data_IF_492376617267
#
_entry.id   IF_492376617267
#
_cell.length_a   1.000
_cell.length_b   1.000
_cell.length_c   1.000
_cell.angle_alpha   90.00
_cell.angle_beta   90.00
_cell.angle_gamma   90.00
#
_symmetry.space_group_name_H-M   'P 1'
#
loop_
_entity.id
_entity.type
_entity.pdbx_description
1 polymer ?
#
# COMPACT_ATOMS: atom_id res chain seq x y z
N UNK A 1 -11.37 8.02 6.35
CA UNK A 1 -11.08 6.98 7.17
C UNK A 1 -9.63 6.76 6.94
N UNK A 2 -8.57 6.84 7.27
CA UNK A 2 -7.34 6.56 6.82
C UNK A 2 -7.21 5.28 6.57
N UNK A 3 -8.11 4.36 6.61
CA UNK A 3 -7.95 2.62 5.72
C UNK A 3 -8.76 2.91 4.76
N UNK A 4 -8.72 2.75 3.43
CA UNK A 4 -9.73 2.28 2.37
C UNK A 4 -9.66 0.96 1.60
N UNK A 5 -10.14 -0.18 1.51
CA UNK A 5 -9.98 -1.63 0.74
C UNK A 5 -11.48 -1.42 -0.23
N UNK A 6 -10.90 -1.26 -1.24
CA UNK A 6 -11.93 -0.75 -3.17
C UNK A 6 -11.43 -1.71 -3.75
N UNK A 7 -12.41 -2.11 -4.79
CA UNK A 7 -12.13 -2.29 -6.04
C UNK A 7 -11.70 -1.24 -7.19
N UNK A 8 -12.55 -0.14 -7.19
CA UNK A 8 -12.43 1.16 -8.08
C UNK A 8 -10.79 2.05 -7.56
N UNK A 9 -10.95 2.17 -8.76
CA UNK A 9 -9.25 3.24 -8.78
C UNK A 9 -9.53 4.21 -7.48
N UNK A 10 -8.19 5.16 -7.80
CA UNK A 10 -7.94 6.22 -6.73
C UNK A 10 -7.10 7.10 -7.58
N UNK A 11 -8.03 8.74 -6.97
CA UNK A 11 -7.32 9.56 -7.44
C UNK A 11 -6.33 9.94 -6.68
N UNK A 12 -4.93 10.14 -6.95
CA UNK A 12 -4.04 10.52 -5.91
C UNK A 12 -3.90 12.05 -5.89
N UNK A 13 -4.30 13.00 -6.94
CA UNK A 13 -4.13 14.49 -6.56
C UNK A 13 -5.67 14.81 -5.48
N UNK A 14 -7.06 13.97 -5.65
CA UNK A 14 -8.14 13.62 -4.83
C UNK A 14 -8.07 13.63 -3.32
N UNK A 15 -7.11 12.24 -3.39
CA UNK A 15 -6.42 12.19 -1.80
C UNK A 15 -5.76 13.03 -1.42
N UNK A 16 -4.70 13.35 -1.66
CA UNK A 16 -3.58 14.39 -1.29
C UNK A 16 -4.58 15.35 -1.27
N UNK A 17 -5.38 16.16 -1.52
CA UNK A 17 -6.03 17.12 -1.54
C UNK A 17 -6.81 17.63 -0.09
N UNK A 18 -7.19 16.12 -0.22
CA UNK A 18 -8.21 15.80 1.25
C UNK A 18 -7.04 15.74 2.87
N UNK A 19 -6.36 14.75 2.75
CA UNK A 19 -5.13 14.41 3.29
C UNK A 19 -4.58 15.68 4.14
N UNK A 20 -3.89 16.70 3.37
CA UNK A 20 -3.15 17.77 3.98
C UNK A 20 -4.10 18.79 4.00
N UNK A 21 -5.12 18.79 3.80
CA UNK A 21 -6.39 20.40 4.10
C UNK A 21 -6.60 20.48 5.36
N UNK A 22 -6.48 21.65 5.57
CA UNK A 22 -6.36 23.05 6.98
C UNK A 22 -5.70 22.48 7.91
N UNK A 23 -4.61 21.72 7.40
CA UNK A 23 -3.29 21.82 8.08
C UNK A 23 -1.77 22.00 7.23
N UNK A 24 -1.77 23.73 8.59
CA UNK A 24 -0.56 24.04 8.06
C UNK A 24 0.70 23.41 8.13
N UNK A 25 0.81 22.45 9.20
CA UNK A 25 1.92 22.33 9.96
C UNK A 25 2.16 21.35 8.98
N UNK A 26 1.94 20.62 8.02
CA UNK A 26 2.21 19.76 7.34
C UNK A 26 3.70 20.38 6.72
N UNK A 27 5.03 19.98 6.61
CA UNK A 27 6.10 20.03 5.87
C UNK A 27 6.65 18.75 5.34
N UNK A 28 6.01 17.70 5.07
CA UNK A 28 6.50 16.93 4.29
C UNK A 28 5.14 15.59 3.93
N UNK A 29 5.45 15.26 2.72
CA UNK A 29 4.19 14.16 2.56
C UNK A 29 5.05 13.06 1.44
N UNK A 30 4.92 12.21 2.35
CA UNK A 30 5.79 10.75 1.48
C UNK A 30 4.30 9.78 1.10
N UNK A 31 4.67 9.56 -0.40
CA UNK A 31 3.70 8.70 -1.02
C UNK A 31 4.55 7.64 -1.54
N UNK A 32 3.71 6.37 -1.92
CA UNK A 32 4.24 5.23 -2.13
C UNK A 32 2.77 4.78 -3.27
N UNK A 33 2.82 4.38 -4.23
CA UNK A 33 2.37 3.89 -5.27
C UNK A 33 2.49 2.75 -5.59
N UNK A 34 2.04 1.12 -5.56
CA UNK A 34 2.09 0.02 -5.68
C UNK A 34 1.62 -0.35 -7.49
N UNK A 35 1.89 -0.37 -8.11
CA UNK A 35 1.27 -1.08 -9.72
C UNK A 35 1.46 -2.41 -10.40
N UNK A 36 0.41 -2.50 -10.86
CA UNK A 36 1.23 -4.08 -11.61
C UNK A 36 1.89 -4.19 -12.72
N UNK A 37 2.95 -4.87 -12.58
CA UNK A 37 3.81 -5.06 -13.57
C UNK A 37 3.24 -5.97 -14.50
N UNK A 38 3.96 -5.88 -15.48
CA UNK A 38 3.33 -7.04 -16.64
C UNK A 38 4.60 -8.49 -16.74
N UNK A 39 5.34 -8.49 -15.94
CA UNK A 39 6.29 -9.41 -15.83
C UNK A 39 6.69 -10.11 -13.96
N UNK A 40 6.31 -10.96 -13.76
CA UNK A 40 6.98 -11.74 -12.13
C UNK A 40 7.33 -12.92 -11.99
N UNK A 41 8.71 -12.53 -11.52
CA UNK A 41 9.49 -14.37 -10.93
C UNK A 41 9.46 -14.40 -12.78
N UNK A 42 10.01 -13.85 -13.71
CA UNK A 42 10.23 -14.31 -15.16
C UNK A 42 9.04 -14.81 -15.56
N UNK A 43 7.99 -14.72 -15.14
CA UNK A 43 6.56 -15.11 -15.76
C UNK A 43 5.98 -13.75 -16.55
N UNK A 44 5.33 -13.82 -17.90
CA UNK A 44 4.41 -12.62 -17.96
C UNK A 44 2.95 -12.96 -17.05
N UNK A 45 2.84 -11.19 -16.98
CA UNK A 45 1.35 -11.60 -16.10
C UNK A 45 0.76 -11.14 -16.85
N UNK A 46 -1.13 -11.88 -17.31
CA UNK A 46 -2.03 -11.07 -17.98
C UNK A 46 -2.53 -10.09 -17.51
N UNK A 47 -2.83 -10.79 -15.68
CA UNK A 47 -4.23 -9.83 -14.70
C UNK A 47 -3.86 -11.05 -13.68
N UNK A 48 -3.88 -9.89 -12.71
CA UNK A 48 -3.72 -10.07 -11.10
C UNK A 48 -5.54 -10.09 -10.36
N UNK A 49 -5.65 -10.88 -9.24
CA UNK A 49 -6.81 -11.12 -8.71
C UNK A 49 -5.74 -10.93 -7.09
N UNK A 50 -6.87 -10.28 -6.22
CA UNK A 50 -6.02 -9.80 -5.15
C UNK A 50 -7.36 -10.01 -4.09
N UNK A 51 -6.97 -10.61 -3.30
CA UNK A 51 -8.34 -10.89 -2.59
C UNK A 51 -7.92 -10.88 -0.88
N UNK A 52 -8.79 -10.48 0.17
CA UNK A 52 -8.55 -9.90 1.41
C UNK A 52 -9.75 -10.91 2.19
N UNK A 53 -9.27 -10.80 3.34
CA UNK A 53 -10.20 -11.23 4.32
C UNK A 53 -11.27 -9.81 5.16
N UNK A 54 -12.54 -9.63 4.98
CA UNK A 54 -13.06 -8.67 5.23
C UNK A 54 -13.60 -8.86 6.59
N UNK A 55 -13.21 -7.41 7.15
CA UNK A 55 -13.34 -6.99 8.24
C UNK A 55 -11.43 -6.88 9.04
N UNK A 56 -10.93 -8.39 9.17
CA UNK A 56 -9.94 -8.44 9.76
C UNK A 56 -8.95 -7.79 8.59
N UNK A 57 -8.79 -7.50 7.44
CA UNK A 57 -7.42 -6.99 7.19
C UNK A 57 -8.15 -5.79 7.32
N UNK A 58 -8.95 -4.53 7.10
CA UNK A 58 -9.19 -3.21 7.21
C UNK A 58 -8.60 -2.94 9.23
N UNK A 59 -9.11 -4.10 9.77
CA UNK A 59 -8.52 -4.03 11.16
C UNK A 59 -7.15 -4.17 11.61
N UNK A 60 -6.22 -4.98 10.79
CA UNK A 60 -4.98 -5.24 10.53
C UNK A 60 -4.32 -3.87 9.99
N UNK A 61 -4.84 -3.37 8.90
CA UNK A 61 -4.17 -1.69 8.17
C UNK A 61 -4.36 -0.88 9.16
N UNK A 62 -5.37 -1.03 9.70
CA UNK A 62 -6.08 -0.14 11.10
C UNK A 62 -5.05 0.05 12.22
N UNK A 63 -4.37 -1.11 12.66
CA UNK A 63 -3.19 -1.23 13.76
C UNK A 63 -2.11 -0.87 13.08
N UNK A 64 -1.83 -0.98 11.85
CA UNK A 64 0.12 -1.00 11.61
C UNK A 64 -0.19 0.49 11.63
N UNK A 65 -1.29 1.23 11.18
CA UNK A 65 -1.13 2.55 11.07
C UNK A 65 -0.89 3.19 12.04
N UNK A 66 -1.76 2.96 13.07
CA UNK A 66 -2.24 3.33 14.59
C UNK A 66 -0.27 3.38 15.29
N UNK A 67 0.47 1.90 14.81
CA UNK A 67 1.63 1.68 15.63
C UNK A 67 2.47 2.60 14.59
N UNK A 68 2.58 2.98 13.54
CA UNK A 68 2.98 4.31 12.84
C UNK A 68 3.15 5.91 13.37
N UNK A 69 1.85 6.02 13.93
CA UNK A 69 1.32 7.54 14.72
C UNK A 69 2.02 7.26 15.95
N UNK A 70 2.31 5.91 16.87
CA UNK A 70 3.16 5.71 17.99
C UNK A 70 4.35 5.76 18.13
N UNK A 71 5.16 5.36 16.83
CA UNK A 71 6.39 5.78 16.55
C UNK A 71 6.81 6.91 16.25
N UNK A 72 6.15 7.81 15.11
CA UNK A 72 7.05 8.80 14.37
C UNK A 72 5.45 9.91 14.58
N UNK A 73 6.47 10.71 14.54
CA UNK A 73 5.44 12.04 15.34
C UNK A 73 5.13 12.41 13.51
N UNK A 74 3.69 11.87 13.34
CA UNK A 74 3.16 12.13 11.94
C UNK A 74 1.70 12.94 12.09
N UNK A 75 1.59 13.42 10.94
CA UNK A 75 -0.17 14.65 11.08
C UNK A 75 -1.13 13.70 10.73
N UNK A 76 -0.98 12.90 10.00
CA UNK A 76 -1.72 12.40 9.17
C UNK A 76 -1.36 11.00 8.55
N UNK A 77 -2.00 9.45 8.06
CA UNK A 77 -1.72 8.89 7.09
C UNK A 77 -2.81 7.94 6.66
N UNK A 78 -2.85 7.64 5.31
CA UNK A 78 -3.69 7.30 4.85
C UNK A 78 -3.34 6.01 3.78
N UNK A 79 -4.08 5.14 3.85
CA UNK A 79 -3.62 3.62 3.07
C UNK A 79 -5.06 3.16 2.51
N UNK A 80 -4.71 2.98 1.27
CA UNK A 80 -6.04 2.75 -0.07
C UNK A 80 -5.34 1.57 -0.31
N UNK A 81 -5.73 0.63 -1.03
CA UNK A 81 -5.49 -0.94 -1.11
C UNK A 81 -6.76 -1.59 -2.10
N UNK A 82 -6.38 -1.63 -3.48
CA UNK A 82 -7.28 -2.02 -3.95
C UNK A 82 -7.30 -3.72 -4.25
N UNK A 83 -8.72 -3.91 -4.14
CA UNK A 83 -8.57 -5.98 -4.76
C UNK A 83 -9.54 -6.45 -5.97
N UNK A 84 -9.62 -7.57 -5.78
CA UNK A 84 -9.99 -8.06 -7.09
C UNK A 84 -9.41 -7.79 -8.37
N UNK A 85 -9.75 -7.88 -9.50
CA UNK A 85 -9.16 -8.06 -10.12
C UNK A 85 -8.52 -7.03 -10.87
N UNK A 86 -7.31 -7.02 -11.44
CA UNK A 86 -6.24 -5.64 -11.64
C UNK A 86 -6.01 -6.04 -13.15
N UNK A 87 -5.27 -5.16 -13.53
CA UNK A 87 -4.72 -5.47 -15.16
C UNK A 87 -3.05 -4.90 -14.82
N UNK A 88 -2.33 -5.11 -15.76
CA UNK A 88 -0.54 -4.23 -15.80
C UNK A 88 -0.84 -3.14 -15.65
N UNK A 89 -0.33 -2.33 -15.48
CA UNK A 89 -0.33 -0.39 -15.01
C UNK A 89 -1.43 -0.19 -14.07
N UNK A 90 -2.68 -1.37 -13.86
CA UNK A 90 -3.15 -0.89 -12.75
C UNK A 90 -2.56 -0.68 -11.42
N UNK A 91 -2.79 0.49 -11.38
CA UNK A 91 -2.97 1.00 -9.38
C UNK A 91 -3.21 -0.24 -8.78
N UNK A 92 -1.95 -0.40 -7.59
CA UNK A 92 -2.80 -1.24 -6.58
C UNK A 92 -3.13 -0.78 -5.03
N UNK A 93 -1.98 -0.05 -4.64
CA UNK A 93 -1.97 0.45 -3.27
C UNK A 93 -1.72 2.25 -3.74
N UNK A 94 -2.14 2.45 -2.60
CA UNK A 94 -1.87 3.90 -2.00
C UNK A 94 -1.36 4.11 -0.28
N UNK A 95 0.03 4.47 -0.23
CA UNK A 95 0.19 4.86 1.01
C UNK A 95 0.94 6.35 1.20
N UNK A 96 0.15 7.14 1.88
CA UNK A 96 0.09 8.29 1.87
C UNK A 96 0.65 8.77 3.75
N UNK A 97 1.80 9.67 3.80
CA UNK A 97 2.21 10.33 5.33
C UNK A 97 2.56 11.39 5.08
N UNK A 98 1.46 12.07 6.32
CA UNK A 98 2.30 13.67 6.67
C UNK A 98 2.50 13.79 7.64
N UNK A 99 3.98 14.57 7.82
CA UNK A 99 4.49 14.80 8.97
C UNK A 99 5.10 16.35 8.80
N UNK A 100 5.62 16.86 10.10
CA UNK A 100 6.17 18.32 10.02
C UNK A 100 7.49 18.24 8.83
N UNK A 101 8.15 16.91 8.84
CA UNK A 101 9.94 16.54 8.37
C UNK A 101 9.15 15.45 8.27
N UNK A 102 10.60 15.56 6.59
CA UNK A 102 10.72 14.56 5.49
C UNK A 102 10.68 13.20 5.96
N UNK A 103 12.03 12.95 7.52
CA UNK A 103 12.52 12.01 8.16
C UNK A 103 11.37 10.54 8.46
N UNK A 104 10.48 11.44 9.39
CA UNK A 104 9.48 10.56 10.01
C UNK A 104 8.08 10.41 8.85
N UNK A 105 8.03 11.37 7.49
CA UNK A 105 7.37 11.15 7.07
C UNK A 105 7.99 9.67 6.28
N UNK A 106 8.86 9.45 5.36
CA UNK A 106 9.34 8.57 4.75
C UNK A 106 9.88 7.17 5.84
N UNK A 107 9.96 7.45 6.98
CA UNK A 107 10.18 5.92 7.74
C UNK A 107 9.31 5.47 8.30
N UNK A 108 8.02 5.90 8.32
CA UNK A 108 6.50 5.98 8.31
C UNK A 108 5.64 5.16 7.22
N UNK A 109 6.23 5.88 6.36
CA UNK A 109 5.69 5.15 4.71
C UNK A 109 6.32 3.82 4.60
N UNK A 110 7.95 3.50 4.93
CA UNK A 110 8.52 2.44 4.68
C UNK A 110 7.82 1.13 4.97
N UNK A 111 7.50 1.70 6.92
CA UNK A 111 6.99 0.36 7.61
C UNK A 111 5.87 0.19 7.42
N UNK A 112 4.60 1.21 6.81
CA UNK A 112 3.67 0.83 6.67
C UNK A 112 3.95 -0.20 5.22
N UNK A 113 4.56 0.23 4.26
CA UNK A 113 4.87 -0.92 3.25
C UNK A 113 5.07 -1.78 3.25
N UNK A 114 6.26 -2.09 3.99
CA UNK A 114 6.80 -3.75 4.59
C UNK A 114 5.72 -4.32 5.19
N UNK A 115 5.00 -3.84 6.19
CA UNK A 115 3.96 -4.55 6.69
C UNK A 115 3.05 -5.18 5.22
N UNK A 116 2.43 -4.31 4.42
CA UNK A 116 1.50 -4.68 3.52
C UNK A 116 1.85 -5.57 2.66
N UNK A 117 3.53 -5.69 2.35
CA UNK A 117 4.46 -6.87 1.98
C UNK A 117 4.06 -8.30 2.00
N UNK A 118 4.05 -7.64 3.42
CA UNK A 118 4.77 -9.24 4.08
C UNK A 118 3.46 -9.74 5.13
N UNK A 119 3.19 -8.75 6.27
CA UNK A 119 2.06 -9.59 6.46
C UNK A 119 0.63 -9.37 6.77
N UNK A 120 0.08 -8.26 5.64
CA UNK A 120 -1.36 -8.02 5.84
C UNK A 120 -1.78 -9.07 5.34
N UNK A 121 -3.31 -9.56 5.49
CA UNK A 121 -3.84 -10.57 4.95
C UNK A 121 -4.61 -10.45 3.91
N UNK A 122 -3.59 -9.88 2.62
CA UNK A 122 -3.99 -10.26 1.27
C UNK A 122 -3.34 -11.10 0.61
N UNK A 123 -4.10 -11.91 -0.54
CA UNK A 123 -3.70 -12.69 -1.27
C UNK A 123 -3.61 -12.53 -2.98
N UNK A 124 -2.73 -12.80 -3.52
CA UNK A 124 -2.80 -12.40 -5.07
C UNK A 124 -2.34 -13.63 -6.12
N UNK A 125 -3.09 -13.29 -6.79
CA UNK A 125 -3.37 -14.58 -7.68
C UNK A 125 -3.10 -14.06 -9.16
N UNK A 126 -2.33 -14.81 -10.13
CA UNK A 126 -1.59 -13.96 -11.51
C UNK A 126 -2.34 -14.98 -12.03
N UNK A 127 -2.28 -14.56 -13.24
CA UNK A 127 -3.04 -15.03 -14.61
C UNK A 127 -2.41 -14.96 -15.66
N UNK A 128 -1.23 -16.14 -16.15
CA UNK A 128 -0.20 -16.11 -16.69
C UNK A 128 -0.18 -17.18 -17.94
N UNK A 129 0.23 -16.98 -19.07
CA UNK A 129 0.46 -17.87 -20.02
C UNK A 129 0.02 -19.60 -19.63
N UNK A 130 1.25 -19.53 -18.67
CA UNK A 130 1.38 -21.31 -17.79
C UNK A 130 -0.12 -21.44 -17.35
N UNK A 131 -0.56 -20.47 -17.08
CA UNK A 131 -2.20 -21.00 -16.33
C UNK A 131 -2.50 -19.66 -14.78
N UNK A 132 -3.05 -20.10 -13.93
CA UNK A 132 -3.39 -19.13 -13.09
C UNK A 132 -2.04 -19.53 -12.08
N UNK A 133 -1.68 -18.58 -11.03
CA UNK A 133 -0.87 -19.17 -9.80
C UNK A 133 -0.93 -18.34 -8.42
N UNK A 134 -1.13 -18.39 -7.58
CA UNK A 134 -0.68 -17.49 -6.21
C UNK A 134 0.77 -17.44 -5.80
N UNK A 135 0.57 -16.13 -5.59
CA UNK A 135 2.07 -15.42 -5.19
C UNK A 135 2.48 -15.74 -3.71
N UNK A 136 3.17 -15.70 -3.35
CA UNK A 136 3.58 -15.18 -1.97
C UNK A 136 4.74 -13.78 -1.67
N UNK A 137 4.54 -13.37 -0.88
CA UNK A 137 5.44 -12.56 -0.39
C UNK A 137 7.14 -12.77 -0.58
N UNK A 138 7.70 -11.86 -0.89
CA UNK A 138 9.26 -12.27 -1.24
C UNK A 138 10.55 -11.46 -0.39
N UNK A 139 11.63 -12.16 -0.22
CA UNK A 139 12.28 -11.02 0.89
C UNK A 139 12.94 -10.20 0.46
N UNK A 140 12.63 -10.00 -0.80
CA UNK A 140 13.33 -8.39 -1.61
C UNK A 140 11.81 -7.44 -1.18
N UNK A 141 10.86 -7.47 -0.85
CA UNK A 141 9.54 -7.22 -0.10
C UNK A 141 9.73 -6.44 0.88
N UNK A 142 10.70 -6.81 1.66
CA UNK A 142 11.30 -6.02 3.24
C UNK A 142 11.97 -4.68 2.67
N UNK A 143 12.21 -3.84 2.69
CA UNK A 143 12.92 -2.81 3.16
C UNK A 143 13.79 -2.62 3.84
N UNK A 144 14.03 -3.41 5.15
CA UNK A 144 15.17 -3.83 6.09
C UNK A 144 16.30 -4.76 5.64
N UNK A 145 16.04 -5.66 4.01
CA UNK A 145 16.63 -6.22 3.49
C UNK A 145 17.58 -5.41 2.73
N UNK A 146 17.18 -4.13 2.30
CA UNK A 146 18.09 -3.65 1.31
C UNK A 146 19.37 -2.62 1.82
N UNK A 147 19.83 -2.31 3.38
CA UNK A 147 20.47 -1.71 3.85
C UNK A 147 21.58 -1.57 3.20
#
# INVERSE_FOLDING_TARGET
MPVRIQEHDFDLTQEIALLRKDDAAIGAIAIFIGTVRDLNEGAAVKAMTLEHYPGMTEKSLHDIVDQAKDRWDLKDALVIHRVGPLMPQDQIVLVAVTSAHRGEAFAACEFIMDYLKTLAPFWKKEDTPEGARWVDARVSDLSLIHI
#
